data_IF_104131994952
#
_entry.id   IF_104131994952
#
_cell.length_a   1.000
_cell.length_b   1.000
_cell.length_c   1.000
_cell.angle_alpha   90.00
_cell.angle_beta   90.00
_cell.angle_gamma   90.00
#
_symmetry.space_group_name_H-M   'P 1'
#
loop_
_entity.id
_entity.type
_entity.pdbx_description
1 polymer ?
#
# COMPACT_ATOMS: atom_id res chain seq x y z
N UNK A 1 5.65 -26.24 9.73
CA UNK A 1 3.88 -25.44 9.38
C UNK A 1 3.33 -26.38 8.53
N UNK A 2 1.78 -25.75 8.86
CA UNK A 2 0.56 -26.47 7.98
C UNK A 2 0.65 -26.18 6.19
N UNK A 3 0.70 -27.21 5.62
CA UNK A 3 0.91 -26.51 4.10
C UNK A 3 -0.42 -25.85 4.46
N UNK A 4 -0.48 -25.06 3.66
CA UNK A 4 -1.92 -24.09 3.45
C UNK A 4 -2.85 -24.64 2.35
N UNK A 5 -3.98 -25.03 2.52
CA UNK A 5 -4.74 -25.51 1.56
C UNK A 5 -4.70 -24.76 0.62
N UNK A 6 -4.27 -25.56 -0.50
CA UNK A 6 -4.31 -25.14 -2.06
C UNK A 6 -5.50 -24.26 -2.97
N UNK A 7 -6.66 -25.27 -2.37
CA UNK A 7 -7.80 -24.08 -2.77
C UNK A 7 -8.30 -23.03 -2.58
N UNK A 8 -8.09 -22.92 -1.30
CA UNK A 8 -8.09 -21.55 -0.60
C UNK A 8 -7.19 -20.56 -1.17
N UNK A 9 -5.88 -20.97 -1.21
CA UNK A 9 -5.14 -20.00 -1.96
C UNK A 9 -5.48 -19.63 -2.87
N UNK A 10 -5.97 -20.46 -3.87
CA UNK A 10 -6.52 -19.68 -5.31
C UNK A 10 -8.00 -19.36 -5.22
N UNK A 11 -8.35 -19.64 -4.59
CA UNK A 11 -9.44 -18.46 -4.37
C UNK A 11 -9.75 -16.98 -3.93
N UNK A 12 -8.68 -16.96 -3.09
CA UNK A 12 -7.76 -16.21 -2.82
C UNK A 12 -7.18 -15.45 -3.91
N UNK A 13 -6.46 -15.90 -5.35
CA UNK A 13 -5.58 -15.22 -5.90
C UNK A 13 -6.69 -14.66 -7.13
N UNK A 14 -7.93 -15.48 -7.05
CA UNK A 14 -8.94 -15.27 -8.06
C UNK A 14 -9.26 -13.80 -7.78
N UNK A 15 -9.50 -14.02 -6.33
CA UNK A 15 -10.51 -12.56 -6.02
C UNK A 15 -9.32 -11.21 -6.13
N UNK A 16 -8.40 -11.34 -5.85
CA UNK A 16 -7.45 -10.90 -5.73
C UNK A 16 -6.87 -9.83 -7.22
N UNK A 17 -7.08 -11.34 -7.95
CA UNK A 17 -6.81 -10.98 -9.91
C UNK A 17 -8.02 -9.86 -10.38
N UNK A 18 -9.40 -10.02 -9.67
CA UNK A 18 -10.19 -9.53 -10.37
C UNK A 18 -10.22 -8.08 -9.92
N UNK A 19 -9.76 -8.01 -8.37
CA UNK A 19 -9.83 -6.78 -7.63
C UNK A 19 -8.95 -5.71 -8.23
N UNK A 20 -7.78 -6.21 -8.92
CA UNK A 20 -6.96 -4.97 -9.79
C UNK A 20 -7.64 -4.50 -11.01
N UNK A 21 -8.60 -4.92 -11.09
CA UNK A 21 -9.39 -4.24 -12.93
C UNK A 21 -10.48 -4.10 -12.25
N UNK A 22 -11.12 -2.97 -11.91
CA UNK A 22 -12.66 -2.23 -11.41
C UNK A 22 -13.31 -1.75 -12.76
N UNK A 23 -14.63 -3.10 -12.27
CA UNK A 23 -14.94 -2.72 -13.81
C UNK A 23 -15.15 -3.28 -15.25
N UNK A 24 -14.22 -4.23 -15.15
CA UNK A 24 -13.83 -5.46 -15.77
C UNK A 24 -14.48 -6.72 -15.71
N UNK A 25 -14.96 -7.70 -16.36
CA UNK A 25 -15.11 -9.24 -16.60
C UNK A 25 -14.16 -10.12 -17.54
N UNK A 26 -13.58 -10.70 -16.90
CA UNK A 26 -12.89 -12.07 -17.54
C UNK A 26 -13.46 -13.63 -17.54
N UNK A 27 -13.49 -13.63 -18.66
CA UNK A 27 -13.16 -15.13 -19.31
C UNK A 27 -12.82 -16.13 -18.24
N UNK A 28 -12.87 -17.19 -18.35
CA UNK A 28 -12.79 -19.10 -17.51
C UNK A 28 -11.28 -18.54 -18.27
N UNK A 29 -10.86 -18.65 -19.06
CA UNK A 29 -9.89 -18.73 -20.08
C UNK A 29 -8.21 -17.85 -19.96
N UNK A 30 -9.13 -16.22 -19.23
CA UNK A 30 -7.90 -15.42 -19.17
C UNK A 30 -7.62 -15.69 -17.51
N UNK A 31 -8.73 -16.10 -16.94
CA UNK A 31 -8.66 -16.00 -15.30
C UNK A 31 -7.80 -17.23 -15.32
N UNK A 32 -7.69 -18.08 -15.88
CA UNK A 32 -6.87 -19.51 -15.90
C UNK A 32 -5.27 -19.44 -16.65
N UNK A 33 -5.10 -17.92 -17.31
CA UNK A 33 -3.95 -17.71 -18.04
C UNK A 33 -3.33 -16.91 -17.09
N UNK A 34 -4.25 -15.82 -16.31
CA UNK A 34 -3.22 -15.29 -15.35
C UNK A 34 -2.99 -15.88 -13.93
N UNK A 35 -4.10 -16.85 -13.73
CA UNK A 35 -3.52 -17.15 -11.77
C UNK A 35 -2.77 -18.47 -12.12
N UNK A 36 -2.72 -19.39 -13.31
CA UNK A 36 -2.01 -20.07 -13.84
C UNK A 36 -2.22 -21.40 -13.03
N UNK A 37 -3.96 -21.90 -13.41
CA UNK A 37 -4.36 -22.95 -12.29
C UNK A 37 -4.93 -23.47 -13.58
N UNK A 38 -5.09 -24.97 -13.34
CA UNK A 38 -5.85 -25.79 -14.79
C UNK A 38 -7.11 -25.41 -14.47
N UNK A 39 -7.84 -25.78 -15.51
CA UNK A 39 -8.98 -25.21 -16.01
C UNK A 39 -10.59 -25.79 -15.15
N UNK A 40 -10.15 -26.77 -15.08
CA UNK A 40 -11.31 -28.32 -13.81
C UNK A 40 -11.48 -27.30 -12.40
N UNK A 41 -10.17 -26.55 -12.06
CA UNK A 41 -9.96 -26.02 -10.63
C UNK A 41 -10.26 -25.25 -10.41
N UNK A 42 -10.37 -23.96 -11.45
CA UNK A 42 -10.16 -22.71 -11.99
C UNK A 42 -11.82 -22.50 -12.33
N UNK A 43 -12.91 -23.01 -12.83
CA UNK A 43 -14.22 -23.37 -12.99
C UNK A 43 -14.64 -23.66 -11.86
N UNK A 44 -14.21 -24.72 -11.14
CA UNK A 44 -15.01 -25.47 -9.52
C UNK A 44 -15.12 -24.10 -9.04
N UNK A 45 -13.64 -23.17 -8.24
CA UNK A 45 -13.64 -22.51 -7.55
C UNK A 45 -14.55 -21.15 -8.17
N UNK A 46 -14.83 -20.80 -9.46
CA UNK A 46 -15.61 -19.31 -10.01
C UNK A 46 -16.74 -20.01 -9.50
N UNK A 47 -17.33 -21.10 -9.69
CA UNK A 47 -18.41 -21.73 -9.35
C UNK A 47 -18.93 -21.17 -8.02
N UNK A 48 -18.49 -21.99 -7.27
CA UNK A 48 -18.41 -21.76 -5.84
C UNK A 48 -18.60 -20.57 -5.15
N UNK A 49 -17.56 -19.47 -5.57
CA UNK A 49 -17.50 -17.89 -5.41
C UNK A 49 -19.05 -17.47 -5.97
N UNK A 50 -18.85 -17.80 -7.11
CA UNK A 50 -20.13 -16.89 -7.96
C UNK A 50 -21.71 -17.86 -7.03
N UNK A 51 -21.68 -19.22 -6.89
CA UNK A 51 -23.11 -19.13 -6.45
C UNK A 51 -23.25 -18.95 -4.82
N UNK A 52 -21.99 -18.08 -4.35
CA UNK A 52 -22.45 -17.36 -2.83
C UNK A 52 -22.30 -15.90 -3.41
N UNK A 53 -22.26 -15.50 -4.31
CA UNK A 53 -22.43 -13.75 -4.72
C UNK A 53 -20.75 -12.88 -4.50
N UNK A 54 -20.01 -13.53 -4.29
CA UNK A 54 -18.77 -13.35 -4.05
C UNK A 54 -18.05 -12.77 -5.62
N UNK A 55 -18.93 -13.46 -6.17
CA UNK A 55 -18.12 -13.08 -8.27
C UNK A 55 -19.80 -13.10 -8.81
N UNK A 56 -19.86 -12.61 -9.56
CA UNK A 56 -20.89 -12.65 -10.70
C UNK A 56 -20.72 -12.66 -12.14
N UNK A 57 -21.40 -13.84 -12.56
CA UNK A 57 -21.14 -14.29 -14.16
C UNK A 57 -22.08 -13.64 -14.96
N UNK A 58 -21.55 -12.84 -16.01
CA UNK A 58 -22.27 -12.31 -17.14
C UNK A 58 -22.85 -13.20 -17.42
N UNK A 59 -23.78 -12.79 -18.81
CA UNK A 59 -24.78 -13.47 -19.41
C UNK A 59 -23.64 -14.36 -21.04
N UNK A 60 -22.30 -13.76 -21.22
CA UNK A 60 -21.54 -14.01 -21.80
C UNK A 60 -20.33 -15.15 -21.46
N UNK A 61 -20.45 -15.32 -19.81
CA UNK A 61 -20.04 -16.33 -19.34
C UNK A 61 -18.56 -15.53 -19.14
N UNK A 62 -18.28 -14.55 -18.61
CA UNK A 62 -17.09 -13.83 -17.87
C UNK A 62 -17.63 -13.17 -16.93
N UNK A 63 -16.72 -12.99 -15.72
CA UNK A 63 -16.40 -12.95 -14.26
C UNK A 63 -16.26 -11.99 -13.95
N UNK A 64 -16.46 -11.23 -12.90
CA UNK A 64 -16.43 -10.10 -12.30
C UNK A 64 -16.44 -10.16 -10.60
N UNK A 65 -16.17 -9.35 -9.58
CA UNK A 65 -16.34 -9.20 -8.23
C UNK A 65 -17.47 -8.93 -7.84
N UNK A 66 -18.52 -9.89 -6.86
CA UNK A 66 -19.66 -9.50 -6.67
C UNK A 66 -20.18 -8.77 -5.45
N UNK A 67 -21.12 -8.59 -5.27
CA UNK A 67 -21.81 -7.46 -3.97
C UNK A 67 -21.74 -7.90 -2.89
N UNK A 68 -21.59 -9.36 -2.59
CA UNK A 68 -21.50 -10.16 -1.27
C UNK A 68 -19.90 -9.12 -0.86
N UNK A 69 -18.90 -9.21 -1.35
CA UNK A 69 -17.68 -8.96 -1.12
C UNK A 69 -17.76 -7.10 -0.53
N UNK A 70 -18.59 -6.32 -0.90
CA UNK A 70 -18.59 -4.75 -0.27
C UNK A 70 -19.37 -5.18 1.05
N UNK A 71 -20.31 -6.04 1.41
CA UNK A 71 -21.20 -6.78 2.77
C UNK A 71 -19.59 -6.65 3.72
N UNK A 72 -18.80 -8.13 2.66
CA UNK A 72 -17.71 -8.40 3.54
C UNK A 72 -16.80 -7.66 4.01
N UNK A 73 -16.68 -6.36 3.43
CA UNK A 73 -15.88 -5.17 3.33
C UNK A 73 -15.76 -4.12 4.65
N UNK A 74 -16.91 -4.21 4.32
CA UNK A 74 -18.35 -3.17 5.54
C UNK A 74 -18.13 -4.41 6.78
N UNK A 75 -18.44 -5.27 7.02
CA UNK A 75 -18.00 -5.86 8.12
C UNK A 75 -16.68 -6.22 8.96
N UNK A 76 -16.16 -6.21 7.87
CA UNK A 76 -14.24 -6.03 8.03
C UNK A 76 -14.06 -4.46 8.83
N UNK A 77 -14.64 -3.49 8.25
CA UNK A 77 -14.55 -2.47 8.54
C UNK A 77 -15.01 -1.58 10.18
N UNK A 78 -16.05 -2.88 9.95
CA UNK A 78 -16.97 -2.45 11.63
C UNK A 78 -16.56 -3.14 12.95
N UNK A 79 -15.58 -4.57 12.21
CA UNK A 79 -14.96 -5.24 13.16
C UNK A 79 -13.65 -4.99 13.65
N UNK A 80 -13.18 -3.94 12.67
CA UNK A 80 -11.68 -3.10 13.26
C UNK A 80 -11.97 -1.49 13.29
N UNK A 81 -11.96 -1.55 14.47
CA UNK A 81 -11.95 0.07 15.38
C UNK A 81 -10.81 0.85 15.08
N UNK A 82 -9.71 0.72 15.04
CA UNK A 82 -8.87 1.34 14.60
C UNK A 82 -8.86 1.79 12.97
N UNK A 83 -9.38 0.87 12.23
CA UNK A 83 -9.30 1.08 10.51
C UNK A 83 -10.59 2.09 10.37
N UNK A 84 -11.95 2.10 11.40
CA UNK A 84 -12.59 3.08 11.22
C UNK A 84 -12.12 4.13 11.41
N UNK A 85 -12.10 4.26 12.76
CA UNK A 85 -11.27 5.60 12.90
C UNK A 85 -9.99 6.10 12.21
N UNK A 86 -9.33 5.23 11.35
CA UNK A 86 -8.01 5.83 10.45
C UNK A 86 -8.75 6.01 9.23
N UNK A 87 -9.86 5.60 8.87
CA UNK A 87 -10.92 5.82 7.84
C UNK A 87 -11.58 7.29 8.36
N UNK A 88 -12.29 7.86 9.28
CA UNK A 88 -12.50 9.01 9.88
C UNK A 88 -11.76 10.12 9.60
N UNK A 89 -10.40 9.93 10.65
CA UNK A 89 -9.42 10.90 10.49
C UNK A 89 -8.81 11.39 9.21
N UNK A 90 -9.02 10.31 8.34
CA UNK A 90 -8.47 10.24 6.77
C UNK A 90 -9.42 11.29 6.14
N UNK A 91 -10.82 11.08 6.57
CA UNK A 91 -11.72 11.95 5.82
C UNK A 91 -11.72 13.50 6.34
N UNK A 92 -11.50 13.69 7.39
CA UNK A 92 -11.43 14.88 8.27
C UNK A 92 -10.62 15.90 7.52
N UNK A 93 -8.77 15.13 7.61
CA UNK A 93 -7.53 15.08 7.23
C UNK A 93 -7.71 16.06 5.22
N UNK A 94 -8.64 14.95 4.79
CA UNK A 94 -8.85 15.55 3.45
C UNK A 94 -9.72 16.62 3.21
N UNK A 95 -10.90 16.54 3.95
CA UNK A 95 -11.46 17.95 3.75
C UNK A 95 -10.89 19.36 4.42
N UNK A 96 -9.82 19.14 5.12
CA UNK A 96 -9.43 20.38 5.75
C UNK A 96 -8.15 20.39 5.26
N UNK A 97 -7.26 19.46 4.46
CA UNK A 97 -6.38 19.87 3.65
C UNK A 97 -6.58 19.87 2.24
N UNK A 98 -7.65 19.18 1.46
CA UNK A 98 -8.38 19.55 0.60
C UNK A 98 -6.42 19.01 -0.21
N UNK A 99 -5.80 17.90 0.34
CA UNK A 99 -4.51 16.75 -0.47
C UNK A 99 -5.25 15.34 -0.35
N UNK A 100 -4.88 14.92 -1.01
CA UNK A 100 -5.48 13.19 -1.43
C UNK A 100 -4.54 12.40 0.04
N UNK A 101 -5.35 11.83 0.66
CA UNK A 101 -5.03 10.86 1.72
C UNK A 101 -5.45 9.72 1.59
N UNK A 102 -4.47 8.59 1.42
CA UNK A 102 -3.99 7.15 1.34
C UNK A 102 -3.61 6.41 2.93
N UNK A 103 -4.61 5.15 2.76
CA UNK A 103 -3.83 4.53 3.98
C UNK A 103 -3.48 3.54 3.24
N UNK A 104 -2.42 2.59 4.03
CA UNK A 104 -1.96 1.38 3.85
C UNK A 104 -1.44 0.47 4.81
N UNK A 105 -2.28 -0.67 4.51
CA UNK A 105 -1.50 -2.20 5.85
C UNK A 105 -0.10 -2.81 5.24
N UNK A 106 0.22 -3.25 6.57
CA UNK A 106 1.31 -4.58 6.24
C UNK A 106 0.79 -5.68 6.06
N UNK A 107 0.56 -6.52 4.76
CA UNK A 107 0.52 -7.78 4.74
C UNK A 107 1.79 -8.84 4.17
N UNK A 108 1.36 -10.07 5.37
CA UNK A 108 3.29 -10.45 5.00
C UNK A 108 4.05 -9.75 4.68
N UNK A 109 4.69 -9.51 3.57
CA UNK A 109 6.28 -9.34 2.70
C UNK A 109 5.34 -7.89 1.84
N UNK A 110 3.84 -7.70 2.30
CA UNK A 110 3.30 -6.62 0.60
C UNK A 110 2.64 -5.58 1.59
N UNK A 111 2.56 -4.16 1.31
CA UNK A 111 2.10 -3.35 1.52
C UNK A 111 0.91 -2.68 0.73
N UNK A 112 -0.22 -2.88 1.07
CA UNK A 112 -1.55 -3.09 0.65
C UNK A 112 -2.53 -1.62 0.78
N UNK A 113 -2.54 -1.25 -0.10
CA UNK A 113 -3.46 0.39 -0.19
C UNK A 113 -4.88 -0.21 0.37
N UNK A 114 -5.55 0.16 1.56
CA UNK A 114 -6.99 -0.06 1.79
C UNK A 114 -8.17 1.13 2.19
N UNK A 115 -7.08 2.21 2.01
CA UNK A 115 -8.17 3.57 1.78
C UNK A 115 -7.94 4.50 0.97
N UNK A 116 -8.38 5.08 0.76
CA UNK A 116 -7.82 6.32 -0.58
C UNK A 116 -9.07 7.55 -0.81
N UNK A 117 -8.47 9.04 -0.63
CA UNK A 117 -9.71 9.64 -0.18
C UNK A 117 -9.25 10.68 -1.04
N UNK A 118 -10.12 11.32 -2.21
CA UNK A 118 -9.48 12.18 -3.45
C UNK A 118 -10.74 12.61 -3.81
N UNK A 119 -10.61 13.52 -4.79
CA UNK A 119 -11.67 14.03 -5.67
C UNK A 119 -11.10 13.09 -7.03
N UNK A 120 -11.86 12.64 -7.94
CA UNK A 120 -12.20 12.62 -9.09
C UNK A 120 -11.00 12.48 -9.98
N UNK A 121 -9.97 11.98 -10.39
CA UNK A 121 -8.81 12.22 -11.12
C UNK A 121 -7.51 13.04 -10.24
N UNK A 122 -7.59 13.31 -8.99
CA UNK A 122 -6.80 13.93 -8.42
C UNK A 122 -6.01 13.31 -7.04
N UNK A 123 -6.31 11.82 -7.07
CA UNK A 123 -5.70 10.99 -6.10
C UNK A 123 -3.79 10.76 -6.16
N UNK A 124 -3.15 10.13 -4.96
CA UNK A 124 -2.10 9.46 -5.10
C UNK A 124 -1.49 9.19 -6.42
N UNK A 125 -2.37 8.37 -6.98
CA UNK A 125 -1.93 7.45 -8.02
C UNK A 125 -1.51 6.09 -7.25
N UNK A 126 -2.22 5.74 -6.53
CA UNK A 126 -2.04 4.49 -5.66
C UNK A 126 -3.91 3.99 -5.66
N UNK A 127 -4.11 2.88 -6.22
CA UNK A 127 -5.23 2.84 -6.17
C UNK A 127 -5.79 2.06 -4.88
N UNK A 128 -6.85 1.70 -4.13
CA UNK A 128 -7.54 0.69 -3.13
C UNK A 128 -7.05 -0.77 -3.68
N UNK A 129 -6.78 -1.78 -2.90
CA UNK A 129 -5.96 -2.92 -3.38
C UNK A 129 -4.92 -3.17 -4.01
N UNK A 130 -4.24 -2.16 -4.64
CA UNK A 130 -2.78 -1.88 -4.84
C UNK A 130 -2.06 -2.48 -4.06
N UNK A 131 -0.68 -3.41 -4.08
CA UNK A 131 0.06 -4.26 -3.73
C UNK A 131 1.35 -3.79 -4.06
N UNK A 132 2.04 -3.74 -3.17
CA UNK A 132 3.21 -3.36 -3.12
C UNK A 132 4.50 -3.92 -2.25
N UNK A 133 5.52 -4.50 -2.67
CA UNK A 133 6.41 -5.25 -1.73
C UNK A 133 7.23 -4.20 -1.42
N UNK A 134 7.22 -4.85 0.11
CA UNK A 134 7.83 -4.26 1.58
C UNK A 134 9.69 -4.80 1.32
N UNK A 135 10.04 -3.86 0.75
CA UNK A 135 11.47 -3.69 -0.21
C UNK A 135 12.24 -2.20 -0.22
N UNK A 136 13.46 -1.89 0.42
CA UNK A 136 14.05 -0.73 0.25
C UNK A 136 14.28 -0.15 -0.96
N UNK A 137 13.90 1.03 -0.75
CA UNK A 137 13.43 1.94 0.31
C UNK A 137 11.95 2.22 0.66
N UNK A 138 11.24 1.23 -0.64
CA UNK A 138 9.69 1.24 -0.05
C UNK A 138 8.89 0.48 1.20
N UNK A 139 8.28 1.01 1.91
CA UNK A 139 7.66 0.76 3.12
C UNK A 139 8.69 1.19 4.64
N UNK A 140 9.29 2.06 4.44
CA UNK A 140 10.87 2.91 4.90
C UNK A 140 9.80 3.34 6.73
N UNK A 141 8.18 3.63 6.40
CA UNK A 141 7.93 3.81 8.15
C UNK A 141 7.42 2.82 8.26
N UNK A 142 6.53 1.55 7.99
CA UNK A 142 6.66 0.15 8.49
C UNK A 142 7.64 -0.66 9.33
N UNK A 143 8.92 -0.15 8.73
CA UNK A 143 9.56 -0.99 9.25
C UNK A 143 10.54 0.03 10.43
N UNK A 144 10.99 1.51 10.23
CA UNK A 144 10.76 2.51 11.09
C UNK A 144 11.24 1.77 12.56
N UNK A 145 10.41 1.45 13.04
CA UNK A 145 10.25 0.82 14.55
C UNK A 145 10.20 -0.61 14.70
N UNK A 146 10.84 -1.13 14.12
CA UNK A 146 11.10 -2.66 14.21
C UNK A 146 12.35 -2.69 14.77
N UNK A 147 12.32 -4.32 15.32
CA UNK A 147 13.50 -4.91 15.59
C UNK A 147 14.74 -4.76 14.71
N UNK A 148 15.81 -4.80 15.59
CA UNK A 148 17.09 -4.65 14.60
C UNK A 148 16.94 -6.01 13.54
N UNK A 149 17.21 -7.10 13.91
CA UNK A 149 16.47 -8.37 13.10
C UNK A 149 15.80 -7.87 11.87
N UNK A 150 14.48 -7.33 12.42
CA UNK A 150 14.00 -7.06 11.48
C UNK A 150 14.05 -6.12 9.86
N UNK A 151 14.81 -4.85 10.82
CA UNK A 151 15.60 -3.73 9.55
C UNK A 151 16.08 -4.76 9.18
N UNK A 152 16.99 -5.67 9.49
CA UNK A 152 18.45 -6.09 8.77
C UNK A 152 17.96 -6.81 7.57
N UNK A 153 16.80 -7.64 8.00
CA UNK A 153 16.37 -8.71 6.97
C UNK A 153 15.45 -8.02 6.08
N UNK A 154 15.07 -6.54 6.40
CA UNK A 154 14.40 -5.94 5.41
C UNK A 154 15.53 -5.20 4.09
N UNK A 155 16.12 -5.00 4.78
CA UNK A 155 17.22 -4.59 4.07
C UNK A 155 18.06 -5.54 3.32
N UNK A 156 18.05 -6.59 3.71
CA UNK A 156 18.65 -7.84 3.05
C UNK A 156 17.81 -8.44 1.80
N UNK A 157 16.31 -7.86 1.57
CA UNK A 157 15.67 -7.80 0.13
C UNK A 157 15.81 -7.33 -0.81
N UNK A 158 17.00 -5.67 -0.31
CA UNK A 158 17.93 -5.43 -1.53
C UNK A 158 18.41 -6.22 -2.27
N UNK A 159 18.62 -6.19 -3.76
CA UNK A 159 19.40 -6.72 -4.87
C UNK A 159 21.18 -7.01 -4.08
N UNK A 160 21.58 -8.06 -4.27
CA UNK A 160 22.99 -8.74 -3.70
C UNK A 160 23.70 -7.60 -4.58
N UNK A 161 23.81 -7.13 -5.42
CA UNK A 161 24.61 -5.90 -6.21
C UNK A 161 24.56 -4.64 -5.84
N UNK A 162 23.33 -4.39 -4.86
CA UNK A 162 23.50 -2.98 -3.62
C UNK A 162 24.62 -2.76 -3.36
N UNK A 163 25.29 -1.57 -3.64
CA UNK A 163 26.43 -0.63 -2.60
C UNK A 163 26.02 -0.78 -1.46
N UNK A 164 26.67 -0.99 -0.32
CA UNK A 164 26.75 -0.94 0.94
C UNK A 164 26.68 0.49 1.60
N UNK A 165 27.08 1.72 0.55
CA UNK A 165 26.72 2.41 1.48
C UNK A 165 25.57 3.09 1.11
N UNK A 166 25.10 2.68 -0.28
CA UNK A 166 23.36 2.65 -0.22
C UNK A 166 22.29 2.41 0.60
N UNK A 167 22.67 0.76 1.11
CA UNK A 167 21.69 0.39 2.71
C UNK A 167 22.17 0.92 3.79
N UNK A 168 23.84 1.34 3.90
CA UNK A 168 23.52 2.31 4.91
C UNK A 168 22.91 3.45 5.13
N UNK A 169 22.76 4.23 4.00
CA UNK A 169 22.03 5.65 3.84
C UNK A 169 20.31 4.76 4.16
N UNK A 170 19.44 4.03 3.61
CA UNK A 170 18.71 3.47 4.53
C UNK A 170 18.62 3.00 5.43
N UNK A 171 19.59 2.86 6.36
CA UNK A 171 19.55 2.72 7.56
C UNK A 171 19.49 4.23 8.48
N UNK A 172 19.93 4.77 7.81
CA UNK A 172 19.99 6.14 8.30
C UNK A 172 18.52 6.80 7.88
N UNK A 173 18.36 6.71 7.11
CA UNK A 173 16.83 6.96 6.58
C UNK A 173 15.96 6.46 7.48
N UNK A 174 15.88 5.19 7.93
CA UNK A 174 15.23 4.48 9.20
C UNK A 174 14.80 5.39 10.21
N UNK A 175 16.06 6.10 10.77
CA UNK A 175 16.94 6.73 12.03
C UNK A 175 16.24 8.20 12.00
N UNK A 176 16.10 8.45 11.20
CA UNK A 176 15.62 9.48 10.68
C UNK A 176 14.23 9.81 10.64
N UNK A 177 13.00 9.02 10.23
CA UNK A 177 11.62 9.01 10.24
C UNK A 177 11.46 8.39 11.81
N UNK A 178 11.95 7.29 12.58
CA UNK A 178 12.04 7.54 14.27
C UNK A 178 12.15 9.24 14.73
N UNK A 179 13.14 9.90 14.06
CA UNK A 179 13.22 11.01 14.71
C UNK A 179 12.24 12.15 14.32
N UNK A 180 11.61 12.09 13.47
CA UNK A 180 10.76 13.15 13.19
C UNK A 180 9.15 12.74 13.14
N UNK A 181 8.93 11.16 13.28
CA UNK A 181 8.01 10.84 13.75
C UNK A 181 7.45 10.83 11.54
N UNK A 182 7.84 11.21 11.26
CA UNK A 182 7.43 11.11 9.53
C UNK A 182 8.40 11.10 8.46
N UNK A 183 7.78 10.68 7.28
CA UNK A 183 8.75 10.78 6.20
C UNK A 183 8.09 11.38 5.24
N UNK A 184 8.82 11.81 4.08
CA UNK A 184 9.13 12.89 2.61
C UNK A 184 9.77 12.08 1.82
N UNK A 185 8.84 12.07 1.14
CA UNK A 185 9.63 11.23 -0.03
C UNK A 185 9.26 12.36 -1.34
N UNK A 186 10.85 12.90 -2.10
CA UNK A 186 10.61 13.54 -2.89
C UNK A 186 10.25 13.36 -4.47
N UNK A 187 9.56 13.96 -5.25
CA UNK A 187 9.04 13.34 -6.29
C UNK A 187 10.62 13.66 -7.21
N UNK A 188 10.66 12.68 -8.37
CA UNK A 188 11.75 12.49 -8.93
C UNK A 188 11.55 12.45 -10.59
N UNK A 189 12.01 12.30 -11.49
CA UNK A 189 11.54 11.51 -13.02
C UNK A 189 11.74 10.40 -12.86
N UNK A 190 12.82 9.80 -11.84
CA UNK A 190 12.78 8.30 -11.71
C UNK A 190 11.44 8.21 -10.53
N UNK A 191 11.20 8.49 -9.71
CA UNK A 191 10.10 7.82 -8.65
C UNK A 191 8.86 7.74 -9.48
N UNK A 192 8.84 8.88 -10.73
CA UNK A 192 7.30 9.05 -11.58
C UNK A 192 7.73 7.80 -12.45
N UNK A 193 8.35 7.48 -12.81
CA UNK A 193 8.81 6.29 -13.65
C UNK A 193 8.30 4.97 -12.84
N UNK A 194 8.84 5.16 -11.69
CA UNK A 194 8.63 3.81 -10.85
C UNK A 194 7.65 3.44 -10.37
N UNK A 195 6.59 4.91 -10.49
CA UNK A 195 4.99 4.51 -10.04
C UNK A 195 4.15 4.51 -11.15
N UNK A 196 4.88 4.56 -12.21
CA UNK A 196 4.05 4.62 -13.54
C UNK A 196 4.40 3.12 -14.17
N UNK A 197 5.45 2.50 -13.38
CA UNK A 197 5.71 0.85 -13.69
C UNK A 197 5.04 0.08 -12.97
N UNK A 198 4.82 0.68 -11.25
CA UNK A 198 3.56 -0.22 -10.94
C UNK A 198 2.36 -0.20 -11.32
N UNK A 199 1.97 1.35 -11.45
CA UNK A 199 0.34 1.16 -11.89
C UNK A 199 0.64 0.41 -13.44
N UNK A 200 1.21 0.21 -14.45
CA UNK A 200 1.51 -0.69 -15.55
C UNK A 200 1.36 -2.17 -15.13
N UNK A 201 2.65 -2.54 -14.13
CA UNK A 201 2.36 -4.01 -13.44
C UNK A 201 1.26 -4.10 -12.95
N UNK A 202 0.65 -3.30 -12.21
CA UNK A 202 -0.79 -3.34 -11.51
C UNK A 202 -2.06 -3.79 -12.13
N UNK A 203 -1.87 -2.72 -13.55
CA UNK A 203 -3.25 -3.21 -14.57
C UNK A 203 -2.59 -3.60 -15.35
N UNK A 204 -1.77 -4.72 -15.93
CA UNK A 204 -1.55 -5.57 -16.77
C UNK A 204 -1.48 -6.93 -16.26
N UNK A 205 -0.61 -7.22 -15.06
CA UNK A 205 -0.02 -8.68 -15.11
C UNK A 205 0.15 -8.92 -13.22
N UNK A 206 -0.77 -8.96 -12.62
CA UNK A 206 -0.47 -10.29 -11.37
C UNK A 206 -0.26 -11.46 -11.94
N UNK A 207 0.62 -11.47 -13.08
CA UNK A 207 1.32 -12.60 -12.89
C UNK A 207 2.33 -13.48 -12.44
N UNK A 208 2.56 -14.05 -11.83
CA UNK A 208 3.65 -15.40 -11.24
C UNK A 208 4.82 -14.45 -11.95
N UNK A 209 5.83 -14.28 -10.91
CA UNK A 209 6.92 -12.93 -10.82
C UNK A 209 6.89 -11.63 -11.03
N UNK A 210 5.67 -11.20 -10.76
CA UNK A 210 5.65 -10.19 -10.19
C UNK A 210 6.73 -9.43 -8.87
N UNK A 211 6.46 -10.19 -8.23
CA UNK A 211 7.42 -9.64 -6.89
C UNK A 211 8.89 -9.84 -7.43
N UNK A 212 9.60 -11.11 -8.20
CA UNK A 212 10.58 -10.81 -8.20
C UNK A 212 10.84 -9.32 -9.36
N UNK A 213 9.68 -9.28 -10.43
CA UNK A 213 10.07 -8.19 -11.54
C UNK A 213 9.90 -6.81 -10.20
N UNK A 214 8.68 -6.48 -9.41
CA UNK A 214 9.00 -5.52 -8.83
C UNK A 214 10.61 -5.38 -7.58
N UNK A 215 10.79 -6.28 -7.33
CA UNK A 215 12.41 -6.55 -6.37
C UNK A 215 13.50 -5.86 -7.36
N UNK A 216 13.30 -6.44 -8.63
CA UNK A 216 14.41 -6.31 -9.67
C UNK A 216 14.56 -4.28 -9.70
N UNK A 217 13.04 -4.05 -10.43
CA UNK A 217 12.99 -2.59 -10.77
C UNK A 217 12.93 -2.20 -9.26
N UNK A 218 12.85 -2.28 -7.95
CA UNK A 218 13.41 -1.59 -6.92
C UNK A 218 15.00 -1.20 -6.89
N UNK A 219 15.12 -2.77 -6.96
CA UNK A 219 17.09 -2.68 -7.06
C UNK A 219 17.62 -1.65 -8.04
N UNK A 220 17.06 -1.43 -9.40
CA UNK A 220 17.38 -0.91 -10.24
C UNK A 220 17.19 0.75 -9.79
N UNK A 221 16.26 1.12 -9.23
CA UNK A 221 15.88 2.70 -8.80
C UNK A 221 16.17 3.03 -7.68
N UNK A 222 16.73 2.15 -6.43
CA UNK A 222 17.36 2.50 -5.06
C UNK A 222 17.37 3.52 -4.89
N UNK A 223 18.64 3.85 -5.39
CA UNK A 223 19.16 4.84 -5.19
C UNK A 223 18.44 6.57 -5.59
N UNK A 224 17.79 6.43 -6.39
CA UNK A 224 16.72 7.11 -6.94
C UNK A 224 15.40 7.70 -6.35
N UNK A 225 15.09 6.80 -5.24
CA UNK A 225 13.73 6.98 -4.47
C UNK A 225 14.32 7.46 -3.58
N UNK A 226 14.59 9.08 -3.47
CA UNK A 226 15.34 9.55 -2.01
C UNK A 226 14.24 10.61 -1.03
N UNK A 227 14.37 9.99 -0.15
CA UNK A 227 13.99 10.82 1.31
C UNK A 227 14.47 11.93 1.54
N UNK A 228 13.66 12.91 1.47
CA UNK A 228 14.05 14.09 2.36
C UNK A 228 14.55 14.10 3.36
N UNK A 229 15.97 14.46 4.11
CA UNK A 229 17.18 14.69 4.62
C UNK A 229 16.95 15.70 5.10
N UNK A 230 16.73 17.07 4.57
CA UNK A 230 16.63 18.41 5.54
C UNK A 230 15.43 18.94 4.58
N UNK A 231 14.67 19.60 5.70
CA UNK A 231 13.33 20.18 4.90
C UNK A 231 13.58 21.81 5.67
N UNK A 232 13.95 22.64 4.75
CA UNK A 232 14.66 24.10 5.09
C UNK A 232 13.42 25.29 4.59
N UNK A 233 12.81 25.52 5.60
CA UNK A 233 10.99 26.09 5.59
C UNK A 233 11.04 27.22 4.73
N UNK A 234 12.20 27.80 4.18
CA UNK A 234 11.90 28.82 2.74
C UNK A 234 12.35 28.20 1.11
N UNK A 235 13.09 26.80 1.30
CA UNK A 235 12.88 26.25 0.20
C UNK A 235 11.73 25.78 -0.75
N UNK A 236 12.12 25.28 -2.03
CA UNK A 236 11.01 24.50 -2.66
C UNK A 236 10.99 23.39 -3.05
N UNK A 237 10.43 22.45 -2.60
CA UNK A 237 10.67 20.68 -2.96
C UNK A 237 9.60 20.47 -3.62
N UNK A 238 10.03 19.32 -4.38
CA UNK A 238 8.66 18.85 -5.40
C UNK A 238 8.92 17.23 -4.34
N UNK A 239 7.66 17.21 -3.71
CA UNK A 239 7.27 16.19 -2.80
C UNK A 239 6.09 15.28 -3.71
N UNK A 240 6.37 13.88 -3.34
CA UNK A 240 5.74 12.77 -4.04
C UNK A 240 4.46 12.39 -2.91
N UNK A 241 4.88 12.18 -1.63
CA UNK A 241 4.16 12.01 -0.79
C UNK A 241 4.55 12.58 0.94
N UNK A 242 4.00 12.85 1.48
CA UNK A 242 4.41 12.82 3.55
C UNK A 242 3.71 11.38 3.91
N UNK A 243 4.60 10.46 4.65
CA UNK A 243 3.60 9.05 5.73
C UNK A 243 4.13 9.40 6.76
N UNK A 244 2.75 8.82 7.61
CA UNK A 244 3.49 9.06 8.72
C UNK A 244 2.94 7.30 9.39
N UNK A 245 3.26 6.73 10.39
CA UNK A 245 2.64 5.60 11.03
C UNK A 245 1.69 5.61 12.02
N UNK A 246 0.87 4.48 12.21
CA UNK A 246 -0.41 4.37 13.10
C UNK A 246 0.01 3.11 14.01
N UNK A 247 0.79 3.22 14.97
CA UNK A 247 0.98 2.05 16.01
C UNK A 247 -0.40 1.51 16.03
N UNK A 248 -0.09 -0.08 16.36
CA UNK A 248 -0.49 -1.33 17.21
C UNK A 248 -0.46 -1.01 18.92
N UNK A 249 -1.16 -1.77 19.71
CA UNK A 249 -1.02 -1.38 21.28
C UNK A 249 0.74 -2.65 21.65
N UNK A 250 0.95 -2.97 20.59
CA UNK A 250 2.33 -3.62 20.69
C UNK A 250 3.52 -2.64 20.25
N UNK A 251 2.83 -1.59 19.89
CA UNK A 251 4.25 -1.06 19.02
C UNK A 251 4.48 -1.10 18.22
N UNK A 252 3.88 -1.94 17.43
CA UNK A 252 3.95 -2.38 15.70
C UNK A 252 3.19 -1.04 14.88
N UNK A 253 4.73 -1.29 13.81
CA UNK A 253 3.13 -0.26 12.81
C UNK A 253 2.35 -1.38 11.84
N UNK A 254 0.96 -0.68 12.50
CA UNK A 254 -0.07 -1.55 11.85
C UNK A 254 -0.61 -0.72 10.56
N UNK A 255 -0.20 0.25 10.51
CA UNK A 255 -0.97 1.20 9.28
C UNK A 255 0.00 2.18 8.82
N UNK A 256 -0.06 2.90 7.76
CA UNK A 256 0.56 3.94 7.23
C UNK A 256 -0.40 4.68 6.91
N UNK A 257 -0.67 6.28 6.70
CA UNK A 257 -1.33 7.11 6.57
C UNK A 257 -0.87 8.03 6.15
N UNK A 258 -0.78 8.80 4.46
CA UNK A 258 -0.02 9.36 3.67
C UNK A 258 -0.90 10.36 3.26
N UNK A 259 -0.09 11.64 2.78
CA UNK A 259 -0.43 12.62 2.14
C UNK A 259 0.29 12.93 1.16
N UNK A 260 -0.66 12.83 -0.60
CA UNK A 260 0.29 12.78 -1.43
C UNK A 260 -0.79 13.73 -2.73
N UNK A 261 0.02 13.57 -3.93
CA UNK A 261 -1.03 14.01 -5.19
C UNK A 261 -0.74 15.79 -5.14
N UNK A 262 0.43 16.18 -4.61
CA UNK A 262 0.34 17.25 -4.33
C UNK A 262 0.45 18.32 -6.03
N UNK A 263 -0.12 19.30 -6.16
CA UNK A 263 -0.29 19.80 -7.22
C UNK A 263 0.99 20.66 -7.85
N UNK A 264 2.39 20.63 -7.04
CA UNK A 264 3.39 21.27 -7.66
C UNK A 264 4.23 21.26 -6.67
N UNK A 265 5.49 22.36 -6.55
CA UNK A 265 6.55 22.40 -5.58
C UNK A 265 5.92 23.09 -4.29
N UNK A 266 6.39 22.64 -3.05
CA UNK A 266 5.84 22.88 -1.84
C UNK A 266 7.02 23.72 -1.29
N UNK A 267 6.42 24.58 -0.03
CA UNK A 267 7.79 25.25 0.60
C UNK A 267 8.23 24.30 1.59
N UNK A 268 9.16 24.48 2.16
CA UNK A 268 9.49 23.34 3.43
C UNK A 268 8.96 23.55 4.51
N UNK A 269 8.58 24.94 4.77
CA UNK A 269 7.44 25.10 6.12
C UNK A 269 6.03 24.81 5.73
N UNK A 270 5.28 24.62 4.76
CA UNK A 270 4.16 24.07 4.16
C UNK A 270 3.80 22.55 4.84
N UNK A 271 5.52 21.94 4.24
CA UNK A 271 5.71 20.21 4.35
C UNK A 271 5.77 20.04 5.82
N UNK A 272 6.52 20.99 6.48
CA UNK A 272 6.37 20.53 7.92
C UNK A 272 4.41 20.46 8.39
N UNK A 273 4.07 21.84 7.80
CA UNK A 273 2.59 22.34 8.72
C UNK A 273 1.61 20.96 8.34
N UNK A 274 1.73 19.89 6.97
CA UNK A 274 1.24 19.13 6.99
C UNK A 274 1.98 17.68 7.68
N UNK A 275 3.13 17.50 7.78
CA UNK A 275 3.52 16.56 8.42
C UNK A 275 3.21 16.34 9.83
N UNK A 276 2.91 17.43 10.37
CA UNK A 276 2.49 17.80 11.88
C UNK A 276 1.06 17.59 12.12
N UNK A 277 0.18 17.64 11.13
CA UNK A 277 -1.01 17.63 11.09
C UNK A 277 -1.40 15.99 11.06
N UNK A 278 -0.80 15.63 10.08
CA UNK A 278 -0.66 13.88 9.51
C UNK A 278 -0.46 13.04 10.89
N UNK A 279 1.06 13.89 11.46
CA UNK A 279 1.20 12.80 12.50
C UNK A 279 0.37 13.35 13.86
N UNK A 280 -0.36 14.28 14.18
CA UNK A 280 -1.00 14.42 15.35
C UNK A 280 -2.80 13.63 14.94
N UNK A 281 -2.89 13.69 14.18
CA UNK A 281 -4.16 12.50 13.29
C UNK A 281 -3.90 11.12 13.41
N UNK A 282 -2.66 10.75 13.29
CA UNK A 282 -2.27 9.28 13.64
C UNK A 282 -2.40 9.15 14.99
N UNK A 283 -1.74 10.22 15.91
CA UNK A 283 -1.22 9.89 17.41
C UNK A 283 -3.06 9.97 18.43
N UNK A 284 -4.08 10.87 17.75
CA UNK A 284 -5.33 10.85 17.95
C UNK A 284 -6.01 9.29 17.81
N UNK A 285 -5.99 8.83 16.14
CA UNK A 285 -6.38 7.74 16.22
C UNK A 285 -6.04 6.71 17.27
N UNK A 286 -4.60 6.58 17.49
CA UNK A 286 -3.96 5.59 18.47
C UNK A 286 -4.44 6.40 19.96
N UNK A 287 -4.78 7.07 20.76
CA UNK A 287 -5.34 7.36 21.81
C UNK A 287 -6.69 6.77 22.09
N UNK A 288 -7.21 7.33 20.89
CA UNK A 288 -8.86 6.96 20.62
C UNK A 288 -9.20 5.74 20.76
N UNK A 289 -8.10 4.69 20.33
CA UNK A 289 -8.44 3.38 19.96
C UNK A 289 -8.21 2.49 21.35
N UNK A 290 -6.87 3.15 22.05
CA UNK A 290 -6.51 2.94 23.63
C UNK A 290 -8.16 3.26 24.38
N UNK A 291 -8.52 4.67 24.43
CA UNK A 291 -9.20 4.62 25.53
C UNK A 291 -11.21 3.96 24.94
N UNK A 292 -11.32 3.41 24.41
CA UNK A 292 -12.49 3.05 23.78
C UNK A 292 -12.44 1.07 24.38
N UNK A 293 -11.37 0.80 25.21
CA UNK A 293 -11.32 -0.74 26.01
C UNK A 293 -11.14 -0.28 27.08
N UNK A 294 -11.34 0.52 27.66
CA UNK A 294 -11.05 1.26 29.28
C UNK A 294 -12.65 1.13 29.55
#
# INVERSE_FOLDING_TARGET
MPRPALSATRSVDIINFLANFPGRSFSLSEIVRAVKINVASCHAILKALADVGYLTKSAKGAYCLGPVLIAVGEASLKSQTLVARAKEAAQELYEDLRVPVLMSALVGDEIVAIIAIHEEGRGTGIEVGERRPLVPPVGAPFIAWASDPAIDAWLAKASPDQDKALVEKWRQGLALIRQRGFQVTARSPESSEFAALIAQMAAGHKVIGYKDQMMHLVGSLGDRLSQLETIEPGELYDIQLIAAPIFDREGGCAFNLCLGGFAGKLKGASIQSYADRLVRACLQIIRADRAAQL
#
